data_IF_478724683308
#
_entry.id   IF_478724683308
#
_cell.length_a   1.000
_cell.length_b   1.000
_cell.length_c   1.000
_cell.angle_alpha   90.00
_cell.angle_beta   90.00
_cell.angle_gamma   90.00
#
_symmetry.space_group_name_H-M   'P 1'
#
loop_
_entity.id
_entity.type
_entity.pdbx_description
1 polymer ?
#
# COMPACT_ATOMS: atom_id res chain seq x y z
N UNK A 1 17.99 -14.68 22.50
CA UNK A 1 19.25 -13.42 22.02
C UNK A 1 18.92 -12.48 22.91
N UNK A 2 19.57 -11.87 23.09
CA UNK A 2 19.76 -10.58 24.46
C UNK A 2 18.89 -9.27 23.83
N UNK A 3 18.02 -8.36 24.86
CA UNK A 3 17.63 -7.81 24.66
C UNK A 3 18.64 -6.38 24.30
N UNK A 4 19.79 -6.19 24.77
CA UNK A 4 20.85 -5.50 24.37
C UNK A 4 21.52 -6.05 22.74
N UNK A 5 21.81 -7.01 22.34
CA UNK A 5 22.34 -7.25 20.98
C UNK A 5 21.23 -7.01 19.88
N UNK A 6 19.87 -6.47 20.12
CA UNK A 6 19.17 -6.20 19.45
C UNK A 6 19.13 -4.46 18.90
N UNK A 7 19.73 -4.31 20.17
CA UNK A 7 19.49 -2.80 20.24
C UNK A 7 21.13 -2.57 19.89
N UNK A 8 22.09 -3.21 20.30
CA UNK A 8 22.68 -2.89 19.48
C UNK A 8 23.40 -3.43 17.58
N UNK A 9 22.88 -4.40 17.36
CA UNK A 9 22.45 -4.81 16.23
C UNK A 9 21.44 -3.47 15.26
N UNK A 10 20.74 -3.07 15.67
CA UNK A 10 20.06 -1.81 15.47
C UNK A 10 20.48 -0.39 15.40
N UNK A 11 21.60 -0.52 16.12
CA UNK A 11 22.66 0.76 16.39
C UNK A 11 23.88 0.63 15.30
N UNK A 12 23.97 -0.65 15.15
CA UNK A 12 25.01 -0.61 13.68
C UNK A 12 24.11 -0.44 12.67
N UNK A 13 22.87 -0.86 12.17
CA UNK A 13 22.78 -0.70 11.15
C UNK A 13 21.86 0.59 10.52
N UNK A 14 21.80 1.39 12.16
CA UNK A 14 21.98 3.28 11.45
C UNK A 14 23.04 3.92 11.79
N UNK A 15 24.22 3.08 11.56
CA UNK A 15 25.59 3.70 11.26
C UNK A 15 26.35 4.03 9.49
N UNK A 16 25.46 2.83 8.95
CA UNK A 16 25.70 3.19 7.24
C UNK A 16 24.92 3.86 6.79
N UNK A 17 23.62 3.86 6.92
CA UNK A 17 22.38 4.53 6.66
C UNK A 17 22.76 6.36 6.09
N UNK A 18 22.38 5.97 4.63
CA UNK A 18 22.77 7.84 3.93
C UNK A 18 21.66 8.32 4.29
N UNK A 19 21.85 9.71 4.85
CA UNK A 19 20.63 10.44 4.70
C UNK A 19 19.72 10.45 3.90
N UNK A 20 17.96 10.39 3.95
CA UNK A 20 17.03 10.32 3.12
C UNK A 20 16.95 11.56 2.84
N UNK A 21 16.05 11.81 2.01
CA UNK A 21 15.98 13.09 1.15
C UNK A 21 15.24 14.36 2.19
N UNK A 22 14.52 13.71 3.24
CA UNK A 22 13.95 14.56 4.23
C UNK A 22 14.92 15.36 5.17
N UNK A 23 15.97 14.27 5.69
CA UNK A 23 17.48 14.64 6.67
C UNK A 23 17.78 15.31 5.62
N UNK A 24 18.18 15.06 4.71
CA UNK A 24 18.94 15.85 3.61
C UNK A 24 18.69 17.41 3.40
N UNK A 25 17.32 17.27 3.11
CA UNK A 25 16.34 18.95 3.24
C UNK A 25 16.06 19.72 4.54
N UNK A 26 16.41 18.86 5.47
CA UNK A 26 15.75 19.05 7.07
C UNK A 26 17.70 19.76 7.47
N UNK A 27 18.59 18.71 7.46
CA UNK A 27 20.12 19.30 7.42
C UNK A 27 20.69 20.84 7.31
N UNK A 28 20.33 20.42 5.74
CA UNK A 28 20.76 21.77 4.81
C UNK A 28 19.89 22.77 5.83
N UNK A 29 18.58 23.09 6.26
CA UNK A 29 17.70 24.19 6.63
C UNK A 29 18.14 24.31 8.44
N UNK A 30 18.60 23.35 8.64
CA UNK A 30 19.26 23.36 10.47
C UNK A 30 20.25 23.61 10.56
N UNK A 31 21.19 23.35 9.30
CA UNK A 31 22.92 24.10 9.39
C UNK A 31 22.52 25.65 9.54
N UNK A 32 21.71 26.11 8.76
CA UNK A 32 21.43 27.40 8.57
C UNK A 32 20.41 28.03 9.83
N UNK A 33 19.90 27.74 9.97
CA UNK A 33 18.91 27.85 11.44
C UNK A 33 19.68 27.72 12.56
N UNK A 34 20.98 27.24 12.68
CA UNK A 34 21.64 27.73 14.45
C UNK A 34 22.07 29.15 14.30
N UNK A 35 21.51 30.48 13.82
CA UNK A 35 21.47 31.53 14.26
C UNK A 35 20.62 32.29 14.90
N UNK A 36 19.67 31.65 15.04
CA UNK A 36 18.31 32.32 15.63
C UNK A 36 17.70 31.51 16.27
N UNK A 37 17.54 31.76 17.66
CA UNK A 37 16.75 31.53 19.10
C UNK A 37 16.75 30.31 19.67
N UNK A 38 17.17 30.03 20.82
CA UNK A 38 16.57 29.19 22.19
C UNK A 38 14.98 29.85 21.80
N UNK A 39 14.35 28.44 22.23
CA UNK A 39 12.79 28.49 22.62
C UNK A 39 12.52 27.26 23.86
N UNK A 40 11.81 27.81 25.52
CA UNK A 40 11.67 27.14 26.25
C UNK A 40 11.01 25.81 26.19
N UNK A 41 10.73 24.67 26.69
CA UNK A 41 10.69 23.47 26.57
C UNK A 41 9.33 23.01 27.68
N UNK A 42 8.13 24.38 27.79
CA UNK A 42 7.11 24.14 29.04
C UNK A 42 5.91 24.26 27.90
N UNK A 43 4.99 23.90 28.02
CA UNK A 43 3.75 23.78 27.94
C UNK A 43 3.17 23.66 26.00
N UNK A 44 3.81 22.44 25.37
CA UNK A 44 3.19 21.99 24.08
C UNK A 44 1.70 21.63 24.20
N UNK A 45 0.63 23.24 24.29
CA UNK A 45 -0.77 23.19 23.49
C UNK A 45 -0.88 22.21 22.93
N UNK A 46 -2.39 21.07 22.85
CA UNK A 46 -2.89 20.37 21.68
C UNK A 46 -2.69 21.10 20.58
N UNK A 47 -2.61 20.16 19.63
CA UNK A 47 -3.06 20.89 18.40
C UNK A 47 -4.17 20.92 17.62
N UNK A 48 -4.48 22.55 17.54
CA UNK A 48 -6.15 23.10 17.61
C UNK A 48 -6.49 22.39 16.06
N UNK A 49 -6.97 21.58 15.70
CA UNK A 49 -7.71 20.96 14.46
C UNK A 49 -9.02 21.39 14.43
N UNK A 50 -9.53 21.72 13.15
CA UNK A 50 -11.11 21.50 13.29
C UNK A 50 -11.69 20.42 13.66
N UNK A 51 -12.51 20.48 14.69
CA UNK A 51 -12.96 19.43 15.61
C UNK A 51 -14.03 18.38 14.59
N UNK A 52 -14.63 17.81 14.03
CA UNK A 52 -15.92 16.91 13.56
C UNK A 52 -15.58 15.66 14.84
N UNK A 53 -16.32 15.69 15.72
CA UNK A 53 -16.60 15.09 17.14
C UNK A 53 -17.47 13.28 16.42
N UNK A 54 -18.10 13.54 14.98
CA UNK A 54 -18.92 12.46 14.56
C UNK A 54 -17.90 11.53 13.70
N UNK A 55 -16.99 11.98 13.20
CA UNK A 55 -16.11 11.48 12.23
C UNK A 55 -14.73 10.82 12.87
N UNK A 56 -14.51 9.26 12.56
CA UNK A 56 -13.24 8.66 12.76
C UNK A 56 -11.99 9.29 12.19
N UNK A 57 -10.75 9.61 12.71
CA UNK A 57 -9.71 10.41 11.99
C UNK A 57 -8.85 9.52 11.50
N UNK A 58 -7.99 9.69 10.27
CA UNK A 58 -6.81 8.95 9.65
C UNK A 58 -5.77 9.88 9.20
N UNK A 59 -4.64 9.92 10.03
CA UNK A 59 -3.67 10.76 9.96
C UNK A 59 -2.87 10.09 8.19
N UNK A 60 -2.42 10.56 7.54
CA UNK A 60 -1.49 10.19 6.76
C UNK A 60 -0.07 10.79 6.77
N UNK A 61 0.91 9.96 6.31
CA UNK A 61 2.34 10.66 6.14
C UNK A 61 2.00 11.13 4.51
N UNK A 62 3.33 11.60 4.27
CA UNK A 62 3.57 12.32 2.62
C UNK A 62 4.89 11.38 2.19
N UNK A 63 5.87 11.72 2.44
CA UNK A 63 7.16 11.34 2.19
C UNK A 63 7.94 9.34 2.35
N UNK A 64 7.76 9.28 1.38
CA UNK A 64 7.89 7.35 1.43
C UNK A 64 6.34 6.73 1.67
N UNK A 65 5.35 7.62 1.53
CA UNK A 65 3.86 6.92 1.99
C UNK A 65 2.89 7.44 1.01
N UNK A 66 2.66 8.64 0.21
CA UNK A 66 2.30 9.29 -0.86
C UNK A 66 2.54 9.90 -2.16
N UNK A 67 4.49 9.89 -1.80
CA UNK A 67 4.88 10.29 -2.68
C UNK A 67 6.77 10.14 -2.74
N UNK A 68 7.29 9.53 -3.31
CA UNK A 68 8.73 9.88 -3.43
C UNK A 68 9.35 10.95 -3.72
N UNK A 69 10.45 11.54 -3.42
CA UNK A 69 11.16 13.06 -3.40
C UNK A 69 12.65 13.23 -3.61
N UNK A 70 13.13 13.38 -4.69
CA UNK A 70 14.53 13.65 -4.78
C UNK A 70 15.49 15.01 -5.05
N UNK A 71 16.50 15.43 -5.05
CA UNK A 71 17.15 16.29 -5.68
C UNK A 71 17.82 16.02 -6.67
N UNK A 72 17.85 14.98 -7.27
CA UNK A 72 18.19 14.89 -8.76
C UNK A 72 17.25 14.23 -9.72
N UNK A 73 17.50 14.60 -10.84
CA UNK A 73 16.80 14.00 -11.99
C UNK A 73 17.00 12.97 -11.73
N UNK A 74 16.11 11.99 -11.83
CA UNK A 74 15.89 10.54 -12.49
C UNK A 74 14.67 10.26 -13.84
N UNK A 75 14.44 9.65 -14.32
CA UNK A 75 13.47 9.30 -15.45
C UNK A 75 12.25 8.76 -14.61
N UNK A 76 11.11 9.61 -15.19
CA UNK A 76 9.90 9.00 -14.41
C UNK A 76 9.22 9.50 -13.60
N UNK A 77 9.80 10.78 -12.70
CA UNK A 77 9.23 11.78 -12.04
C UNK A 77 7.88 12.59 -12.81
N UNK A 78 6.70 12.65 -11.76
CA UNK A 78 5.94 13.64 -11.94
C UNK A 78 5.26 14.98 -12.11
N UNK A 79 6.46 15.44 -11.56
CA UNK A 79 6.20 16.58 -11.51
C UNK A 79 8.02 16.99 -10.46
N UNK A 80 7.87 18.61 -10.69
CA UNK A 80 9.19 19.19 -10.34
C UNK A 80 8.72 20.60 -9.24
N UNK A 81 9.53 20.82 -8.77
CA UNK A 81 9.25 21.85 -7.53
C UNK A 81 10.37 22.60 -7.26
N UNK A 82 10.24 24.09 -7.34
CA UNK A 82 11.42 25.25 -7.04
C UNK A 82 11.01 25.59 -5.62
N UNK A 83 11.86 25.13 -4.41
CA UNK A 83 11.52 25.28 -3.46
C UNK A 83 12.50 26.74 -2.85
N UNK A 84 12.26 27.32 -2.09
CA UNK A 84 12.82 28.62 -1.62
C UNK A 84 13.18 28.25 -0.10
N UNK A 85 14.26 27.66 0.51
CA UNK A 85 14.53 27.55 2.01
C UNK A 85 15.78 28.51 2.00
N UNK A 86 15.55 29.83 3.04
CA UNK A 86 16.70 30.38 3.25
C UNK A 86 17.61 31.24 2.09
N UNK A 87 16.61 31.77 1.45
CA UNK A 87 16.75 32.39 0.50
C UNK A 87 17.99 31.90 -0.72
N UNK A 88 18.17 30.57 -0.27
CA UNK A 88 18.65 29.54 -1.64
C UNK A 88 17.54 28.68 -2.37
N UNK A 89 17.40 28.72 -3.67
CA UNK A 89 16.67 27.63 -4.57
C UNK A 89 17.01 26.12 -4.33
N UNK A 90 15.38 25.34 -4.00
CA UNK A 90 15.91 23.66 -4.44
C UNK A 90 15.32 23.41 -5.17
N UNK A 91 15.37 22.98 -6.76
CA UNK A 91 14.83 22.13 -7.26
C UNK A 91 14.76 20.56 -7.03
N UNK A 92 13.35 20.08 -6.26
CA UNK A 92 12.73 18.83 -6.26
C UNK A 92 12.11 17.86 -7.11
N UNK A 93 12.22 16.97 -7.38
CA UNK A 93 11.97 15.86 -8.42
C UNK A 93 10.66 14.81 -7.43
N UNK A 94 9.27 14.69 -7.93
CA UNK A 94 8.52 14.20 -6.85
C UNK A 94 8.15 13.46 -8.10
N UNK A 95 7.95 12.37 -7.20
CA UNK A 95 6.86 10.78 -8.12
C UNK A 95 6.05 10.89 -7.15
N UNK A 96 4.49 10.57 -7.72
CA UNK A 96 3.50 10.64 -7.10
C UNK A 96 3.08 9.00 -6.75
N UNK A 97 2.60 8.52 -5.91
CA UNK A 97 2.23 7.00 -5.73
C UNK A 97 1.12 6.94 -6.61
N UNK A 98 1.07 5.46 -7.30
CA UNK A 98 -0.22 5.19 -7.75
C UNK A 98 -1.50 4.94 -7.28
N UNK A 99 -2.74 6.03 -7.50
CA UNK A 99 -3.87 5.78 -6.91
C UNK A 99 -3.92 7.19 -5.72
N UNK A 100 -2.93 7.96 -5.66
CA UNK A 100 -3.39 8.40 -4.51
C UNK A 100 -3.82 9.58 -4.10
N UNK A 101 -4.61 10.39 -5.49
CA UNK A 101 -5.89 11.05 -5.60
C UNK A 101 -6.98 10.36 -5.10
N UNK A 102 -7.29 9.62 -5.80
CA UNK A 102 -8.89 8.43 -5.74
C UNK A 102 -8.35 7.99 -4.09
N UNK A 103 -7.44 7.35 -3.40
CA UNK A 103 -7.03 7.13 -2.28
C UNK A 103 -7.50 7.93 -1.53
N UNK A 104 -6.75 9.13 -1.59
CA UNK A 104 -7.58 10.65 -0.44
C UNK A 104 -9.06 10.79 -0.65
N UNK A 105 -9.42 11.16 -2.22
CA UNK A 105 -11.07 11.42 -2.31
C UNK A 105 -11.74 10.24 -1.74
N UNK A 106 -11.62 8.79 -1.82
CA UNK A 106 -12.49 7.76 -1.12
C UNK A 106 -12.59 8.01 0.09
N UNK A 107 -10.93 7.81 0.75
CA UNK A 107 -11.08 7.80 1.81
C UNK A 107 -11.53 8.78 3.04
N UNK A 108 -11.89 9.81 2.38
CA UNK A 108 -12.57 11.56 3.12
C UNK A 108 -13.85 11.33 3.01
N UNK A 109 -14.74 10.11 2.48
CA UNK A 109 -15.87 10.34 2.78
C UNK A 109 -15.79 9.05 4.14
N UNK A 110 -15.49 8.49 4.34
CA UNK A 110 -15.14 7.68 5.59
C UNK A 110 -14.69 8.21 7.13
N UNK A 111 -13.48 8.86 6.70
CA UNK A 111 -12.90 9.52 8.04
C UNK A 111 -12.24 11.24 7.66
N UNK A 112 -12.31 11.49 8.93
CA UNK A 112 -11.64 13.12 8.65
C UNK A 112 -10.08 13.15 8.37
N UNK A 113 -9.73 13.11 7.49
CA UNK A 113 -8.17 12.80 7.04
C UNK A 113 -7.42 14.30 6.94
N UNK A 114 -6.39 14.05 8.22
CA UNK A 114 -5.54 14.85 8.37
C UNK A 114 -4.05 14.25 8.08
N UNK A 115 -2.99 15.23 7.47
CA UNK A 115 -2.09 15.30 6.58
C UNK A 115 -0.65 15.62 7.45
N UNK A 116 -0.06 14.79 8.34
CA UNK A 116 0.43 14.85 8.97
C UNK A 116 2.07 14.80 8.59
N UNK A 117 2.88 15.35 8.41
CA UNK A 117 4.49 14.97 8.17
C UNK A 117 5.53 15.58 8.90
N UNK A 118 6.50 14.44 8.91
CA UNK A 118 7.82 15.17 9.61
C UNK A 118 8.30 15.95 8.79
N UNK A 119 8.39 16.36 7.58
CA UNK A 119 8.82 17.42 6.32
C UNK A 119 8.31 18.80 6.98
N UNK A 120 9.45 19.93 6.11
CA UNK A 120 9.03 21.08 6.26
C UNK A 120 7.55 21.36 5.67
N UNK A 121 7.36 22.52 5.77
CA UNK A 121 5.73 23.03 5.24
C UNK A 121 6.07 23.52 3.50
N UNK A 122 6.70 24.56 3.34
CA UNK A 122 7.94 24.90 2.45
C UNK A 122 7.89 24.08 1.25
N UNK A 123 8.03 22.87 2.11
CA UNK A 123 8.07 21.28 0.27
C UNK A 123 6.68 20.78 0.66
N UNK A 124 6.00 20.89 1.58
CA UNK A 124 5.11 19.65 1.36
C UNK A 124 3.31 20.93 0.93
N UNK A 125 3.55 21.88 1.48
CA UNK A 125 2.18 22.46 0.63
C UNK A 125 2.24 22.29 -0.43
N UNK A 126 3.41 23.04 -1.66
CA UNK A 126 2.93 22.73 -2.70
C UNK A 126 3.39 21.26 -2.99
N UNK A 127 3.31 20.11 -2.77
CA UNK A 127 3.42 18.72 -3.11
C UNK A 127 1.31 18.42 -2.43
N UNK A 128 1.30 18.53 -1.32
CA UNK A 128 -0.18 18.69 -0.96
C UNK A 128 -0.93 19.17 -2.30
N UNK A 129 -0.96 20.19 -2.49
CA UNK A 129 -1.80 20.74 -3.59
C UNK A 129 -1.69 20.54 -4.63
N UNK A 130 -1.28 19.56 -5.35
CA UNK A 130 -1.01 18.52 -6.36
C UNK A 130 -1.85 17.56 -6.18
N UNK A 131 -1.30 17.04 -4.97
CA UNK A 131 -1.56 15.16 -5.27
C UNK A 131 -3.44 15.73 -4.24
N UNK A 132 -3.84 16.77 -4.06
CA UNK A 132 -4.90 16.47 -3.15
C UNK A 132 -5.80 17.74 -3.48
N UNK A 133 -5.86 18.03 -5.08
CA UNK A 133 -6.85 19.06 -5.64
C UNK A 133 -7.96 19.66 -5.20
N UNK A 134 -8.84 18.72 -4.44
CA UNK A 134 -10.06 18.69 -4.20
C UNK A 134 -10.20 19.19 -2.40
N UNK A 135 -8.67 19.01 -2.09
CA UNK A 135 -8.63 19.79 -0.96
C UNK A 135 -9.16 19.15 0.31
N UNK A 136 -9.20 17.48 -0.09
CA UNK A 136 -10.00 16.90 0.76
C UNK A 136 -9.72 17.14 2.53
N UNK A 137 -8.29 16.49 2.41
CA UNK A 137 -7.32 17.19 3.66
C UNK A 137 -7.63 18.10 4.06
N UNK A 138 -8.47 18.91 4.81
CA UNK A 138 -8.32 20.30 5.29
C UNK A 138 -7.25 20.44 6.28
N UNK A 139 -6.59 19.83 6.94
CA UNK A 139 -5.92 19.78 8.25
C UNK A 139 -4.01 18.88 7.61
N UNK A 140 -3.54 19.86 7.81
CA UNK A 140 -2.14 19.67 7.63
C UNK A 140 -1.08 20.12 8.68
N UNK A 141 -0.73 18.75 9.09
CA UNK A 141 0.28 19.34 10.06
C UNK A 141 2.07 18.78 9.69
N UNK A 142 3.02 19.09 9.96
CA UNK A 142 4.64 19.52 9.61
C UNK A 142 5.39 19.34 10.81
N UNK A 143 6.65 19.00 10.45
CA UNK A 143 7.76 19.21 11.38
C UNK A 143 7.29 19.86 12.76
N UNK A 144 7.16 20.84 12.62
CA UNK A 144 6.73 21.57 14.19
C UNK A 144 5.80 21.00 14.88
N UNK A 145 4.68 20.26 14.07
CA UNK A 145 3.88 19.48 15.25
C UNK A 145 4.41 18.20 15.80
N UNK A 146 5.13 17.64 15.39
CA UNK A 146 6.06 16.55 15.91
C UNK A 146 6.46 16.74 17.38
N UNK A 147 6.59 15.53 17.74
CA UNK A 147 7.30 15.34 19.24
C UNK A 147 8.76 15.75 18.96
N UNK A 148 9.85 16.14 19.39
CA UNK A 148 10.88 15.40 19.18
C UNK A 148 11.43 14.31 20.42
N UNK A 149 12.07 13.21 20.02
CA UNK A 149 12.84 12.26 20.90
C UNK A 149 14.30 11.95 20.48
N UNK A 150 14.61 10.97 21.21
CA UNK A 150 16.03 10.66 20.92
C UNK A 150 16.04 9.74 20.03
N UNK A 151 16.99 10.35 18.69
CA UNK A 151 17.33 9.36 17.36
C UNK A 151 16.24 9.99 16.47
N UNK A 152 15.05 10.89 16.61
CA UNK A 152 14.01 11.59 15.66
C UNK A 152 13.38 12.25 16.13
N UNK A 153 12.28 12.44 15.59
CA UNK A 153 10.37 12.95 15.45
C UNK A 153 9.39 12.04 15.74
N UNK A 154 8.66 12.09 16.53
CA UNK A 154 7.38 11.30 16.52
C UNK A 154 6.02 11.90 16.47
N UNK A 155 5.24 11.26 16.08
CA UNK A 155 3.80 11.78 16.08
C UNK A 155 2.92 11.55 16.63
N UNK A 156 2.91 12.19 18.13
CA UNK A 156 2.00 11.94 19.21
C UNK A 156 0.54 12.22 18.81
N UNK A 157 -0.34 11.23 18.73
CA UNK A 157 -1.62 11.10 18.01
C UNK A 157 -2.32 11.54 19.78
N UNK A 158 -1.90 11.84 20.90
CA UNK A 158 -2.74 12.45 22.02
C UNK A 158 -2.81 13.90 21.48
N UNK A 159 -1.84 14.13 21.24
CA UNK A 159 -1.94 16.27 20.57
C UNK A 159 -3.32 16.36 19.92
N UNK A 160 -3.77 15.45 18.95
CA UNK A 160 -4.76 15.74 18.40
C UNK A 160 -6.41 16.53 19.44
N UNK A 161 -6.50 16.07 20.33
CA UNK A 161 -7.41 15.61 21.44
C UNK A 161 -8.67 14.91 20.79
N UNK A 162 -8.40 14.02 20.33
CA UNK A 162 -9.16 12.57 19.35
C UNK A 162 -9.53 11.73 21.12
N UNK A 163 -10.47 10.66 20.58
CA UNK A 163 -10.26 9.75 21.11
C UNK A 163 -9.41 8.77 20.36
N UNK A 164 -8.43 8.14 20.86
CA UNK A 164 -7.39 7.59 20.25
C UNK A 164 -8.16 6.24 19.35
N UNK A 165 -9.08 5.37 20.05
CA UNK A 165 -10.29 3.99 19.74
C UNK A 165 -10.64 5.10 18.39
N UNK A 166 -10.86 5.71 18.03
CA UNK A 166 -11.22 6.59 16.41
C UNK A 166 -10.00 6.98 16.07
N UNK A 167 -8.58 6.79 16.09
CA UNK A 167 -8.06 7.50 15.53
C UNK A 167 -7.03 6.73 14.99
N UNK A 168 -6.83 6.74 13.27
CA UNK A 168 -5.23 5.77 12.69
C UNK A 168 -4.32 6.82 12.17
N UNK A 169 -3.06 6.11 12.33
CA UNK A 169 -1.74 6.81 11.37
C UNK A 169 -1.53 5.80 10.29
N UNK A 170 -1.28 6.22 9.28
CA UNK A 170 -0.68 5.32 8.25
C UNK A 170 0.57 5.85 7.88
N UNK A 171 1.70 5.58 8.10
CA UNK A 171 3.11 6.10 7.61
C UNK A 171 4.17 4.71 7.95
N UNK A 172 5.24 5.17 7.02
CA UNK A 172 6.02 4.33 6.52
C UNK A 172 6.98 3.77 7.55
N UNK A 173 7.07 4.70 8.98
CA UNK A 173 8.15 4.86 9.89
C UNK A 173 7.67 4.11 11.12
N UNK A 174 8.19 3.16 11.72
CA UNK A 174 7.25 2.94 13.08
C UNK A 174 7.52 3.67 14.40
N UNK A 175 8.75 4.71 14.02
CA UNK A 175 8.84 5.46 14.79
C UNK A 175 8.16 6.84 14.67
N UNK A 176 7.20 7.06 13.95
CA UNK A 176 6.53 8.34 13.56
C UNK A 176 5.05 7.91 14.65
N UNK A 177 4.94 6.52 14.78
CA UNK A 177 3.64 6.27 15.76
C UNK A 177 4.22 5.56 17.30
N UNK A 178 5.63 5.93 17.15
CA UNK A 178 5.85 4.66 18.62
C UNK A 178 5.12 5.50 20.09
N UNK A 179 4.24 6.20 20.45
CA UNK A 179 3.80 6.42 21.52
C UNK A 179 2.47 5.69 20.88
N UNK A 180 2.03 5.65 20.21
CA UNK A 180 0.43 4.77 19.89
C UNK A 180 0.34 3.63 18.71
N UNK A 181 1.35 2.87 19.27
CA UNK A 181 1.35 2.01 18.32
C UNK A 181 0.32 1.22 17.76
N UNK A 182 -0.61 0.97 18.72
CA UNK A 182 -2.47 0.12 18.33
C UNK A 182 -2.54 1.01 17.41
N UNK A 183 -2.74 2.34 17.25
CA UNK A 183 -2.92 2.91 16.16
C UNK A 183 -2.58 3.00 14.65
N UNK A 184 -1.39 2.53 14.86
CA UNK A 184 -0.30 2.51 13.37
C UNK A 184 -0.55 1.48 12.71
N UNK A 185 -0.71 1.76 11.41
CA UNK A 185 -0.50 0.85 9.88
C UNK A 185 0.88 1.07 9.50
N UNK A 186 1.50 0.31 9.50
CA UNK A 186 3.01 0.35 8.72
C UNK A 186 3.04 0.32 7.28
N UNK A 187 2.82 1.62 6.86
CA UNK A 187 2.61 0.78 5.18
C UNK A 187 4.21 0.56 4.42
N UNK A 188 4.05 0.12 3.67
CA UNK A 188 5.44 -0.19 2.61
C UNK A 188 5.42 1.23 2.26
N UNK A 189 7.01 1.31 2.16
CA UNK A 189 8.25 2.38 1.61
C UNK A 189 7.29 2.45 0.27
N UNK A 190 6.89 3.46 -0.35
CA UNK A 190 6.89 4.04 -1.90
C UNK A 190 8.34 4.43 -2.20
N UNK A 191 9.18 3.71 -3.03
CA UNK A 191 10.28 4.70 -4.28
C UNK A 191 9.98 4.81 -5.40
N UNK A 192 9.62 5.40 -5.75
CA UNK A 192 8.85 5.77 -7.29
C UNK A 192 8.28 4.61 -7.71
N UNK A 193 8.05 3.19 -7.71
CA UNK A 193 7.55 2.09 -8.34
C UNK A 193 6.01 2.04 -9.08
N UNK A 194 6.20 2.55 -10.13
CA UNK A 194 5.21 2.87 -10.82
C UNK A 194 3.56 1.45 -10.52
N UNK A 195 4.36 0.25 -10.59
CA UNK A 195 3.08 -0.80 -10.23
C UNK A 195 2.75 -1.19 -9.13
N UNK A 196 3.68 -0.02 -8.14
CA UNK A 196 3.05 -0.15 -6.61
C UNK A 196 1.29 0.01 -6.60
N UNK A 197 0.66 -1.23 -6.00
CA UNK A 197 -0.81 -0.94 -5.50
C UNK A 197 -0.81 -1.39 -4.22
N UNK A 198 -0.38 -0.38 -2.96
CA UNK A 198 -0.28 -1.00 -2.09
C UNK A 198 -1.64 -0.05 -1.44
N UNK A 199 -1.79 1.36 -2.22
CA UNK A 199 -2.89 2.28 -1.77
C UNK A 199 -4.21 1.65 -2.41
N UNK A 200 -3.76 0.89 -3.17
CA UNK A 200 -5.43 0.36 -3.90
C UNK A 200 -5.57 -0.80 -2.69
N UNK A 201 -4.95 -1.47 -2.90
CA UNK A 201 -5.07 -3.05 -1.63
C UNK A 201 -5.42 -2.67 0.00
N UNK A 202 -4.93 -1.28 0.60
CA UNK A 202 -5.27 -1.08 1.29
C UNK A 202 -6.73 -0.20 1.95
N UNK A 203 -7.16 0.25 0.59
CA UNK A 203 -8.34 1.11 1.14
C UNK A 203 -9.93 0.73 1.69
N UNK A 204 -9.48 -1.00 1.16
CA UNK A 204 -10.81 -1.78 1.37
C UNK A 204 -10.89 -1.87 2.78
N UNK A 205 -10.04 -2.32 3.40
CA UNK A 205 -9.41 -2.39 4.82
C UNK A 205 -10.06 -1.24 5.59
N UNK A 206 -9.13 0.01 4.97
CA UNK A 206 -9.78 1.03 5.93
C UNK A 206 -11.29 1.37 6.18
N UNK A 207 -12.30 1.76 4.95
CA UNK A 207 -13.45 1.66 4.75
C UNK A 207 -14.09 0.46 5.60
N UNK A 208 -13.56 -0.87 5.76
CA UNK A 208 -14.38 -1.73 6.67
C UNK A 208 -14.03 -1.01 8.13
N UNK A 209 -12.87 -0.34 8.33
CA UNK A 209 -12.50 -0.19 9.54
C UNK A 209 -12.89 1.25 10.40
N UNK A 210 -13.43 1.58 9.26
CA UNK A 210 -14.23 2.96 9.35
C UNK A 210 -15.38 2.98 10.11
N UNK A 211 -15.98 1.44 10.35
CA UNK A 211 -17.06 0.99 10.35
C UNK A 211 -17.69 0.31 12.17
N UNK A 212 -15.80 0.24 12.48
CA UNK A 212 -15.55 -0.54 13.90
C UNK A 212 -16.03 0.35 15.00
N UNK A 213 -16.38 -0.29 16.30
CA UNK A 213 -16.16 0.64 17.18
C UNK A 213 -14.52 0.73 17.95
N UNK A 214 -13.62 0.48 17.76
CA UNK A 214 -12.29 0.88 17.76
C UNK A 214 -11.64 0.35 16.72
N UNK A 215 -10.72 1.35 16.45
CA UNK A 215 -9.98 0.94 15.39
C UNK A 215 -8.69 0.06 15.56
N UNK A 216 -8.46 -0.23 17.14
CA UNK A 216 -7.42 -0.54 18.08
C UNK A 216 -7.35 -2.27 17.85
N UNK A 217 -6.29 -3.17 17.95
CA UNK A 217 -5.30 -2.77 17.60
C UNK A 217 -5.39 -2.76 16.26
N UNK A 218 -4.46 -2.30 15.44
CA UNK A 218 -4.93 -1.72 14.00
C UNK A 218 -3.96 -3.02 12.72
N UNK A 219 -2.90 -3.80 13.47
CA UNK A 219 -1.81 -4.31 12.79
C UNK A 219 -3.28 -6.24 13.08
N UNK A 220 -3.55 -6.33 14.04
CA UNK A 220 -4.34 -7.28 14.01
C UNK A 220 -5.63 -7.63 13.50
N UNK A 221 -6.21 -6.05 13.38
CA UNK A 221 -7.87 -5.90 12.45
C UNK A 221 -7.70 -6.13 11.16
N UNK A 222 -6.16 -6.04 11.01
CA UNK A 222 -5.83 -5.62 8.93
C UNK A 222 -5.44 -7.19 9.51
N UNK A 223 -4.97 -8.38 9.64
CA UNK A 223 -4.77 -9.64 9.47
C UNK A 223 -6.38 -10.48 9.64
N UNK A 224 -6.89 -9.57 10.51
CA UNK A 224 -8.56 -10.81 10.45
C UNK A 224 -9.19 -10.17 9.05
N UNK A 225 -8.77 -8.65 8.45
CA UNK A 225 -9.86 -8.76 7.34
C UNK A 225 -9.14 -9.03 6.25
N UNK A 226 -7.63 -9.81 5.92
CA UNK A 226 -6.91 -10.25 5.26
C UNK A 226 -7.95 -11.85 4.98
N UNK A 227 -7.66 -12.27 6.00
CA UNK A 227 -7.96 -14.00 6.34
C UNK A 227 -9.55 -13.89 5.86
N UNK A 228 -10.39 -13.07 6.58
CA UNK A 228 -11.34 -13.04 6.28
C UNK A 228 -11.52 -13.83 4.96
N UNK A 229 -11.42 -12.44 4.25
CA UNK A 229 -11.20 -11.76 2.58
C UNK A 229 -10.75 -13.03 2.01
N UNK A 230 -9.64 -13.89 2.61
CA UNK A 230 -8.96 -14.96 1.75
C UNK A 230 -10.20 -16.32 1.98
N UNK A 231 -10.40 -16.98 2.85
CA UNK A 231 -11.10 -17.64 3.36
C UNK A 231 -12.75 -17.32 2.35
N UNK A 232 -13.36 -16.02 2.33
CA UNK A 232 -14.27 -16.09 1.62
C UNK A 232 -14.38 -16.18 -0.29
N UNK A 233 -12.94 -16.08 -0.37
CA UNK A 233 -12.72 -16.17 -1.64
C UNK A 233 -12.64 -17.80 -2.32
N UNK A 234 -12.12 -18.30 -1.29
CA UNK A 234 -11.53 -20.08 -1.32
C UNK A 234 -12.60 -20.68 -1.21
N UNK A 235 -14.30 -19.67 -0.77
CA UNK A 235 -15.38 -20.64 -0.59
C UNK A 235 -16.45 -20.26 -1.87
N UNK A 236 -16.37 -19.19 -2.45
CA UNK A 236 -17.18 -18.69 -3.63
C UNK A 236 -16.39 -19.55 -4.85
N UNK A 237 -14.73 -19.64 -4.74
CA UNK A 237 -14.06 -20.48 -5.99
C UNK A 237 -14.79 -22.01 -5.94
N UNK A 238 -14.71 -22.40 -4.46
CA UNK A 238 -14.74 -23.89 -4.51
C UNK A 238 -16.73 -24.25 -4.54
N UNK A 239 -17.46 -23.29 -4.19
CA UNK A 239 -18.69 -22.94 -4.92
C UNK A 239 -19.17 -23.08 -6.54
N UNK A 240 -18.33 -22.15 -7.45
CA UNK A 240 -18.44 -22.40 -8.44
C UNK A 240 -17.99 -23.54 -9.78
N UNK A 241 -17.26 -23.97 -8.85
CA UNK A 241 -16.29 -25.28 -9.18
C UNK A 241 -17.15 -26.37 -9.23
N UNK A 242 -17.73 -25.95 -7.75
CA UNK A 242 -19.18 -27.24 -7.42
C UNK A 242 -20.31 -27.33 -8.67
N UNK A 243 -20.74 -25.72 -8.90
CA UNK A 243 -21.67 -25.51 -9.05
C UNK A 243 -21.36 -26.10 -11.10
N UNK A 244 -20.33 -25.73 -11.96
CA UNK A 244 -19.92 -26.42 -12.66
C UNK A 244 -19.80 -28.10 -13.16
N UNK A 245 -19.46 -28.77 -11.86
CA UNK A 245 -19.35 -29.91 -12.05
C UNK A 245 -20.50 -30.59 -11.87
N UNK A 246 -21.96 -29.72 -11.32
CA UNK A 246 -23.16 -30.27 -11.26
C UNK A 246 -23.80 -30.00 -13.39
N UNK A 247 -23.06 -28.85 -13.10
CA UNK A 247 -24.02 -28.79 -14.57
C UNK A 247 -23.05 -29.57 -15.59
N UNK A 248 -22.14 -29.85 -15.45
CA UNK A 248 -21.36 -30.81 -16.53
C UNK A 248 -22.07 -32.48 -16.82
N UNK A 249 -22.02 -32.69 -15.06
CA UNK A 249 -23.26 -33.94 -15.32
C UNK A 249 -24.24 -33.90 -15.58
N UNK A 250 -24.57 -33.04 -15.16
CA UNK A 250 -26.64 -32.98 -15.82
C UNK A 250 -26.72 -32.80 -17.58
N UNK A 251 -25.55 -32.04 -17.95
CA UNK A 251 -24.76 -32.39 -19.78
C UNK A 251 -24.47 -33.45 -20.70
N UNK A 252 -23.69 -34.37 -19.64
CA UNK A 252 -23.20 -35.82 -19.55
C UNK A 252 -24.27 -36.52 -19.64
N UNK A 253 -25.31 -36.73 -18.52
CA UNK A 253 -26.78 -37.42 -18.59
C UNK A 253 -27.57 -37.14 -19.69
N UNK A 254 -27.70 -36.18 -20.17
CA UNK A 254 -28.55 -35.72 -21.39
C UNK A 254 -27.99 -35.81 -23.13
N UNK A 255 -26.65 -36.46 -23.17
CA UNK A 255 -25.97 -37.09 -24.48
C UNK A 255 -25.59 -38.48 -24.50
N UNK A 256 -26.13 -39.34 -23.79
CA UNK A 256 -26.05 -41.05 -23.69
C UNK A 256 -26.27 -41.31 -25.40
N UNK A 257 -27.08 -40.30 -26.06
CA UNK A 257 -27.56 -41.17 -27.41
C UNK A 257 -26.82 -39.96 -28.34
N UNK A 258 -26.26 -40.41 -29.18
CA UNK A 258 -25.28 -40.30 -30.57
C UNK A 258 -23.90 -40.30 -29.89
N UNK A 259 -23.36 -41.05 -30.61
CA UNK A 259 -21.47 -41.03 -31.20
C UNK A 259 -21.40 -40.51 -32.14
N UNK A 260 -20.52 -39.28 -32.04
CA UNK A 260 -19.93 -38.50 -32.79
C UNK A 260 -18.57 -38.30 -32.54
N UNK A 261 -17.70 -39.03 -33.43
CA UNK A 261 -15.98 -38.61 -33.47
C UNK A 261 -15.96 -37.35 -33.40
N UNK A 262 -15.26 -36.57 -32.67
CA UNK A 262 -15.21 -34.89 -32.73
C UNK A 262 -13.41 -34.83 -32.62
N UNK A 263 -12.92 -34.08 -33.83
CA UNK A 263 -11.67 -33.84 -33.88
C UNK A 263 -11.32 -32.40 -32.95
N UNK A 264 -10.83 -31.91 -32.34
CA UNK A 264 -10.29 -30.50 -31.82
C UNK A 264 -9.20 -30.07 -32.02
N UNK A 265 -9.43 -28.62 -32.92
CA UNK A 265 -8.74 -27.71 -32.40
C UNK A 265 -8.19 -27.03 -31.33
N UNK A 266 -7.56 -26.98 -30.69
CA UNK A 266 -7.47 -25.92 -29.10
C UNK A 266 -6.28 -24.41 -29.38
N UNK A 267 -6.92 -23.55 -28.83
CA UNK A 267 -6.25 -22.31 -28.75
C UNK A 267 -5.25 -22.10 -27.42
N UNK A 268 -4.17 -21.44 -27.94
CA UNK A 268 -3.27 -21.60 -27.01
C UNK A 268 -3.82 -21.04 -25.32
N UNK A 269 -4.87 -20.69 -25.17
CA UNK A 269 -5.47 -19.85 -23.44
C UNK A 269 -6.17 -21.32 -22.82
N UNK A 270 -6.13 -22.40 -23.79
CA UNK A 270 -6.36 -23.70 -23.14
C UNK A 270 -5.74 -24.76 -23.00
N UNK A 271 -3.77 -24.41 -22.55
CA UNK A 271 -2.96 -24.83 -22.37
C UNK A 271 -2.90 -24.86 -20.83
N UNK A 272 -3.24 -23.83 -20.52
CA UNK A 272 -3.20 -23.46 -18.45
C UNK A 272 -3.94 -24.11 -17.96
N UNK A 273 -5.19 -24.43 -18.53
CA UNK A 273 -6.29 -25.10 -17.96
C UNK A 273 -5.56 -27.03 -17.94
N UNK A 274 -5.02 -27.06 -19.08
CA UNK A 274 -4.18 -28.69 -19.15
C UNK A 274 -3.02 -28.92 -18.35
N UNK A 275 -2.35 -27.72 -18.27
CA UNK A 275 -0.90 -27.94 -17.56
C UNK A 275 -2.14 -28.02 -15.94
N UNK A 276 -2.56 -27.10 -15.25
CA UNK A 276 -3.57 -27.28 -13.91
C UNK A 276 -4.04 -28.27 -13.52
N UNK A 277 -4.45 -29.26 -14.83
CA UNK A 277 -5.29 -30.72 -14.61
C UNK A 277 -3.88 -31.73 -14.29
N UNK A 278 -3.11 -31.42 -14.87
CA UNK A 278 -1.33 -32.29 -14.91
C UNK A 278 -1.29 -32.34 -13.54
N UNK A 279 -1.42 -30.90 -12.89
CA UNK A 279 -0.64 -31.21 -11.62
C UNK A 279 -1.23 -31.68 -10.40
N UNK A 280 -2.60 -31.18 -11.13
CA UNK A 280 -3.79 -31.99 -9.35
C UNK A 280 -3.68 -33.46 -9.67
N UNK A 281 -3.16 -34.56 -10.82
CA UNK A 281 -3.18 -35.74 -11.01
C UNK A 281 -4.60 -36.61 -11.65
N UNK A 282 -5.35 -35.42 -12.26
CA UNK A 282 -6.33 -35.67 -12.53
C UNK A 282 -7.03 -36.40 -14.30
N UNK A 283 -6.06 -37.14 -14.66
CA UNK A 283 -5.76 -37.59 -16.00
C UNK A 283 -6.15 -38.83 -16.04
N UNK A 284 -6.83 -39.57 -16.77
CA UNK A 284 -7.65 -40.59 -17.16
C UNK A 284 -6.65 -41.71 -17.51
N UNK A 285 -6.06 -43.13 -16.78
CA UNK A 285 -4.73 -43.78 -16.95
C UNK A 285 -4.43 -43.76 -18.26
N UNK A 286 -5.34 -43.68 -18.97
CA UNK A 286 -5.62 -44.73 -21.01
C UNK A 286 -5.57 -43.73 -21.85
N UNK A 287 -5.10 -41.85 -21.56
CA UNK A 287 -4.33 -41.28 -22.69
C UNK A 287 -2.85 -40.88 -23.18
N UNK A 288 -2.89 -41.33 -23.78
CA UNK A 288 -1.07 -41.57 -24.27
C UNK A 288 -1.26 -40.14 -25.49
N UNK A 289 -0.57 -39.08 -25.13
CA UNK A 289 -0.35 -37.96 -26.05
C UNK A 289 1.03 -38.21 -26.89
N UNK A 290 0.63 -38.38 -28.34
CA UNK A 290 1.94 -38.09 -29.29
C UNK A 290 1.83 -37.05 -29.80
N UNK A 291 3.20 -36.11 -30.08
CA UNK A 291 3.37 -35.24 -30.62
C UNK A 291 3.81 -35.06 -32.15
N UNK A 292 3.20 -34.70 -33.19
CA UNK A 292 3.79 -35.24 -34.34
C UNK A 292 4.10 -33.40 -35.09
N UNK A 293 5.35 -33.39 -35.15
CA UNK A 293 6.33 -32.31 -35.78
C UNK A 293 6.15 -32.12 -37.21
N UNK A 294 5.42 -32.10 -37.95
CA UNK A 294 5.25 -30.84 -39.14
C UNK A 294 4.29 -30.35 -39.46
N UNK A 295 4.24 -28.89 -38.97
CA UNK A 295 3.82 -27.72 -40.16
C UNK A 295 4.49 -26.47 -40.01
N UNK A 296 5.00 -26.06 -40.67
CA UNK A 296 5.45 -24.98 -40.45
C UNK A 296 5.12 -23.24 -40.84
N UNK A 297 4.35 -23.19 -39.62
CA UNK A 297 2.94 -22.29 -39.07
C UNK A 297 3.34 -22.31 -37.57
N UNK A 298 4.04 -21.41 -37.29
CA UNK A 298 4.40 -21.34 -35.24
C UNK A 298 3.79 -20.67 -34.59
N UNK A 299 1.92 -20.67 -35.47
CA UNK A 299 0.95 -20.62 -34.52
C UNK A 299 -0.07 -21.91 -33.95
N UNK A 300 0.14 -22.77 -34.84
CA UNK A 300 -0.69 -23.88 -34.48
C UNK A 300 -0.10 -25.43 -34.40
N UNK A 301 -0.05 -25.74 -33.05
CA UNK A 301 0.10 -27.72 -32.67
C UNK A 301 -1.06 -28.46 -33.16
N UNK A 302 -0.75 -29.28 -33.73
CA UNK A 302 -1.92 -30.43 -34.12
C UNK A 302 -1.71 -31.74 -32.89
N UNK A 303 -2.75 -32.63 -32.46
CA UNK A 303 -2.40 -33.34 -31.50
C UNK A 303 -3.56 -34.80 -32.36
N UNK A 304 -2.98 -35.84 -32.79
CA UNK A 304 -3.62 -37.05 -32.48
C UNK A 304 -4.05 -37.88 -31.22
N UNK A 305 -5.78 -37.98 -30.87
CA UNK A 305 -6.00 -38.47 -29.62
C UNK A 305 -6.42 -39.92 -30.10
N UNK A 306 -5.99 -41.07 -30.06
CA UNK A 306 -6.30 -42.49 -30.14
C UNK A 306 -6.60 -42.85 -28.91
N UNK A 307 -7.79 -43.80 -28.72
CA UNK A 307 -8.34 -44.31 -27.72
C UNK A 307 -7.83 -45.69 -28.09
N UNK A 308 -7.16 -46.46 -26.87
CA UNK A 308 -6.82 -47.85 -26.64
C UNK A 308 -7.63 -48.17 -25.59
#
# INVERSE_FOLDING_TARGET
MNTNDIIYQQQQEQQERKPNFIEKLCSCIYYFRKKSNKTNDKYQLGIDTPKSHSRKVCVLDLDETLVHSQFKAENGHDFSLDIIVQSQLFKVYVTVRPGVENFIETLSEYFEVIMWTASLKEYADPVMDIIDPSRRALTRLYRESCTPIQGGLTKNLSKLGRNLKDVIIIDNSQMSFLFQQENGYLIKDFIADKNDNELETLLPFLIWLSQQNDVRPVSQLFKQYFMNESIQRKHSKRQVLSQSMILNNQNSNKKSDVKAQRTHTVNHCDIEEIELRAEANLNSPNIEMKLNDQTDDESRETFEISNC
#
